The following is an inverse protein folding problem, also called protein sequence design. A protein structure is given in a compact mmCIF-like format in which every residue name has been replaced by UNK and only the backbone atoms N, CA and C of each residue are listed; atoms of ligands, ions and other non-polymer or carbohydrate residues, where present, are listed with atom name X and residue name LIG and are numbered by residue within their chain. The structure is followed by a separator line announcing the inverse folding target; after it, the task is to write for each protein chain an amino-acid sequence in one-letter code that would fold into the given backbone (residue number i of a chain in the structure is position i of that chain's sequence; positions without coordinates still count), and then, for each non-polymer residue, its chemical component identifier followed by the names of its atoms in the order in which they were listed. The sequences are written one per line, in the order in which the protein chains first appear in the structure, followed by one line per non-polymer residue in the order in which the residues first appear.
data_IF_629999046410
#
_entry.id   IF_629999046410
#
_cell.length_a   1.000
_cell.length_b   1.000
_cell.length_c   1.000
_cell.angle_alpha   90.00
_cell.angle_beta   90.00
_cell.angle_gamma   90.00
#
_symmetry.space_group_name_H-M   'P 1'
#
loop_
_entity.id
_entity.type
_entity.pdbx_description
1 polymer ?
#
# COMPACT_ATOMS: atom_id res chain seq x y z
N UNK A 1 16.07 2.97 5.60
CA UNK A 1 16.37 1.75 4.94
C UNK A 1 16.36 1.57 3.66
N UNK A 2 17.07 0.84 3.10
CA UNK A 2 17.13 0.39 1.76
C UNK A 2 16.24 -1.05 1.98
N UNK A 3 15.25 -0.94 0.89
CA UNK A 3 14.26 -2.13 0.95
C UNK A 3 12.86 -1.91 1.64
N UNK A 4 12.71 -0.30 2.03
CA UNK A 4 10.87 0.02 2.36
C UNK A 4 10.51 0.50 1.66
N UNK A 5 10.00 -0.06 0.30
CA UNK A 5 9.84 0.27 -0.75
C UNK A 5 8.32 -0.18 -1.11
N UNK A 6 7.49 0.55 -2.12
CA UNK A 6 6.29 0.22 -2.55
C UNK A 6 6.60 -1.30 -3.10
N UNK A 7 5.75 -2.42 -3.15
CA UNK A 7 5.98 -3.45 -4.11
C UNK A 7 4.61 -3.51 -4.57
N UNK A 8 4.49 -4.82 -5.75
CA UNK A 8 3.29 -4.96 -6.93
C UNK A 8 3.96 -6.56 -7.38
N UNK A 9 2.63 -7.36 -7.12
CA UNK A 9 2.78 -8.35 -8.04
C UNK A 9 1.50 -8.66 -8.67
N UNK A 10 1.97 -9.09 -10.30
CA UNK A 10 1.06 -9.10 -11.18
C UNK A 10 0.27 -10.79 -11.16
N UNK A 11 -0.96 -10.59 -11.10
CA UNK A 11 -1.61 -11.89 -10.83
C UNK A 11 -3.01 -11.93 -12.20
N UNK A 12 -4.07 -12.58 -11.47
CA UNK A 12 -5.29 -12.09 -11.92
C UNK A 12 -6.05 -10.94 -12.00
N UNK A 13 -7.30 -10.46 -13.12
CA UNK A 13 -7.75 -9.68 -12.66
C UNK A 13 -8.34 -9.00 -11.13
N UNK A 14 -8.71 -9.84 -10.67
CA UNK A 14 -8.58 -9.67 -8.96
C UNK A 14 -7.59 -8.67 -8.26
N UNK A 15 -7.85 -7.84 -8.19
CA UNK A 15 -6.79 -6.84 -7.27
C UNK A 15 -6.49 -6.34 -6.32
N UNK A 16 -6.00 -6.82 -5.10
CA UNK A 16 -5.57 -6.41 -4.05
C UNK A 16 -5.07 -5.33 -3.49
N UNK A 17 -5.12 -4.36 -2.66
CA UNK A 17 -4.76 -3.12 -2.56
C UNK A 17 -4.58 -3.40 -1.12
N UNK A 18 -3.24 -3.41 -0.62
CA UNK A 18 -2.08 -3.97 1.29
C UNK A 18 -1.97 -2.42 1.52
N UNK A 19 -2.93 -1.77 2.65
CA UNK A 19 -2.24 -0.92 3.65
C UNK A 19 -1.42 -0.76 5.00
N UNK A 20 -0.57 -0.44 4.91
CA UNK A 20 -0.01 -0.89 6.28
C UNK A 20 -0.30 0.22 7.28
N UNK A 21 0.09 -0.20 8.32
CA UNK A 21 -0.92 0.75 9.42
C UNK A 21 0.83 2.04 9.76
N UNK A 22 -0.45 3.28 10.59
CA UNK A 22 0.98 4.33 10.63
C UNK A 22 2.43 3.30 11.39
N UNK A 23 3.49 4.63 11.56
CA UNK A 23 4.48 4.30 11.52
C UNK A 23 5.18 2.99 10.93
N UNK A 24 4.43 2.15 10.16
CA UNK A 24 4.79 1.62 9.15
C UNK A 24 5.15 1.24 7.93
N UNK A 25 5.77 0.19 7.31
CA UNK A 25 6.09 0.51 5.81
C UNK A 25 5.49 -0.88 5.13
N UNK A 26 5.61 -0.87 3.89
CA UNK A 26 5.20 -2.00 2.92
C UNK A 26 5.60 -3.50 3.38
N UNK A 27 6.97 -3.66 3.87
CA UNK A 27 7.42 -4.58 4.56
C UNK A 27 6.79 -5.40 5.64
N UNK A 28 6.10 -4.50 6.65
CA UNK A 28 5.60 -5.29 7.82
C UNK A 28 4.52 -6.42 6.71
N UNK A 29 3.41 -5.98 5.75
CA UNK A 29 2.77 -6.95 5.08
C UNK A 29 2.97 -7.66 4.03
N UNK A 30 4.30 -7.64 3.68
CA UNK A 30 5.19 -8.60 2.63
C UNK A 30 4.48 -9.71 2.34
N UNK A 31 4.62 -9.98 3.91
CA UNK A 31 4.66 -11.90 3.91
C UNK A 31 3.23 -12.20 3.46
N UNK A 32 1.77 -11.62 3.81
CA UNK A 32 0.26 -11.47 3.22
C UNK A 32 0.52 -10.89 1.35
N UNK A 33 1.27 -10.30 1.15
CA UNK A 33 1.45 -9.86 -0.25
C UNK A 33 1.91 -10.92 -1.01
N UNK A 34 2.87 -11.47 -0.73
CA UNK A 34 3.41 -13.02 -1.14
C UNK A 34 2.53 -14.02 -1.20
N UNK A 35 1.64 -14.01 -0.02
CA UNK A 35 0.55 -15.33 0.00
C UNK A 35 -0.56 -14.76 -0.56
N UNK A 36 -0.80 -13.24 -0.94
CA UNK A 36 -2.04 -13.33 -2.11
C UNK A 36 -1.65 -13.17 -3.17
N UNK A 37 -0.31 -13.29 -3.91
CA UNK A 37 0.04 -13.45 -5.66
C UNK A 37 0.41 -14.82 -5.80
N UNK A 38 0.53 -15.78 -4.65
CA UNK A 38 0.90 -17.15 -4.55
C UNK A 38 -0.60 -17.78 -5.28
N UNK A 39 -1.26 -17.01 -4.28
CA UNK A 39 -3.13 -17.72 -5.49
C UNK A 39 -3.53 -16.78 -6.63
N UNK A 40 -2.39 -16.05 -7.02
CA UNK A 40 -2.79 -15.61 -8.26
C UNK A 40 -3.66 -14.37 -8.87
N UNK A 41 -3.21 -13.35 -7.54
CA UNK A 41 -3.99 -12.20 -7.52
C UNK A 41 -2.84 -11.46 -7.34
N UNK A 42 -3.53 -10.38 -8.06
CA UNK A 42 -2.67 -9.19 -8.78
C UNK A 42 -2.39 -8.07 -7.39
N UNK A 43 -1.50 -7.99 -6.96
CA UNK A 43 -1.25 -7.23 -5.09
C UNK A 43 -0.82 -5.96 -5.52
N UNK A 44 -0.80 -4.71 -4.25
CA UNK A 44 -0.21 -3.62 -5.01
C UNK A 44 0.08 -3.46 -3.41
N UNK A 45 0.88 -2.93 -2.58
CA UNK A 45 1.55 -2.26 -1.54
C UNK A 45 2.12 -1.17 -1.83
N UNK A 46 1.05 0.02 -1.76
CA UNK A 46 2.36 1.22 -1.61
C UNK A 46 3.12 1.67 -0.51
N UNK A 47 3.94 2.54 -0.84
CA UNK A 47 4.41 3.33 0.47
C UNK A 47 3.70 4.34 0.66
N UNK A 48 2.89 4.57 1.99
CA UNK A 48 2.25 5.76 2.55
C UNK A 48 3.13 6.81 2.96
N UNK A 49 3.02 7.77 2.17
CA UNK A 49 3.52 9.50 2.84
C UNK A 49 3.08 9.12 4.15
N UNK A 50 4.36 9.35 5.44
CA UNK A 50 3.70 9.85 6.59
C UNK A 50 4.88 10.85 6.78
N UNK A 51 4.29 12.54 6.60
CA UNK A 51 5.83 13.58 6.87
C UNK A 51 6.16 12.92 8.21
N UNK A 52 7.58 12.52 8.11
CA UNK A 52 8.24 12.88 9.21
C UNK A 52 8.70 14.01 9.99
N UNK A 53 7.71 14.71 9.81
CA UNK A 53 7.82 16.39 10.90
C UNK A 53 7.22 16.16 12.17
N UNK A 54 8.01 16.54 12.88
CA UNK A 54 7.64 16.99 14.43
C UNK A 54 6.65 16.88 14.63
N UNK A 55 5.61 17.49 13.65
CA UNK A 55 4.42 18.34 14.01
C UNK A 55 3.26 16.86 12.98
N UNK A 56 2.98 16.15 13.56
CA UNK A 56 2.03 15.11 13.76
C UNK A 56 0.84 15.28 13.45
N UNK A 57 0.02 16.19 12.45
CA UNK A 57 -1.33 16.05 12.43
C UNK A 57 -2.21 15.18 12.24
N UNK A 58 -2.73 14.27 12.84
CA UNK A 58 -3.40 13.14 12.37
C UNK A 58 -4.33 13.07 11.42
N UNK A 59 -4.92 14.09 11.24
CA UNK A 59 -6.09 14.27 10.73
C UNK A 59 -6.14 14.82 9.28
N UNK A 60 -4.57 15.40 9.16
CA UNK A 60 -4.68 15.40 7.54
C UNK A 60 -3.64 14.32 7.59
N UNK A 61 -3.15 13.76 7.99
CA UNK A 61 -2.05 12.26 7.59
C UNK A 61 -3.38 11.35 7.21
N UNK A 62 -4.45 11.38 7.91
CA UNK A 62 -5.71 10.44 7.65
C UNK A 62 -6.45 10.91 5.96
N UNK A 63 -6.47 11.79 6.53
CA UNK A 63 -7.27 13.00 4.42
C UNK A 63 -6.01 12.54 3.34
N UNK A 64 -5.17 12.32 3.70
CA UNK A 64 -3.91 12.15 2.77
C UNK A 64 -3.89 10.85 2.48
N UNK A 65 -3.82 9.90 3.60
CA UNK A 65 -4.14 8.61 3.17
C UNK A 65 -4.92 8.18 2.64
N UNK A 66 -6.23 8.76 2.66
CA UNK A 66 -7.40 8.39 1.97
C UNK A 66 -7.45 8.82 0.72
N UNK A 67 -7.00 9.67 0.16
CA UNK A 67 -6.68 10.10 -0.93
C UNK A 67 -5.67 9.93 -2.03
N UNK A 68 -5.09 9.01 -1.24
CA UNK A 68 -3.52 8.01 -1.97
C UNK A 68 -4.00 6.82 -1.82
N UNK A 69 -5.03 6.36 -1.07
CA UNK A 69 -5.92 4.51 -1.58
C UNK A 69 -6.74 4.65 -2.38
N UNK A 70 -7.47 5.80 -2.61
CA UNK A 70 -8.53 6.28 -3.64
C UNK A 70 -8.01 6.42 -5.05
N UNK A 71 -6.41 6.26 -5.31
CA UNK A 71 -6.19 7.28 -6.56
C UNK A 71 -5.31 5.60 -6.69
N UNK A 72 -5.06 5.21 -6.09
CA UNK A 72 -3.68 3.33 -6.33
C UNK A 72 -5.14 2.83 -6.20
N UNK A 73 -6.15 2.17 -5.73
CA UNK A 73 -7.14 1.34 -6.08
C UNK A 73 -7.28 1.24 -7.77
N UNK A 74 -7.24 2.56 -8.34
CA UNK A 74 -7.26 2.92 -9.82
C UNK A 74 -6.32 1.97 -10.78
N UNK A 75 -4.99 1.90 -9.93
CA UNK A 75 -4.65 0.91 -10.97
C UNK A 75 -4.71 -0.43 -10.94
N UNK A 76 -5.34 -1.00 -9.66
CA UNK A 76 -5.97 -2.70 -9.54
C UNK A 76 -7.37 -2.74 -10.22
N UNK A 77 -7.75 -2.03 -11.07
CA UNK A 77 -9.37 -1.60 -12.01
C UNK A 77 -9.03 -2.58 -13.26
N UNK A 78 -10.04 -3.95 -13.41
CA UNK A 78 -10.24 -4.28 -14.48
C UNK A 78 -9.91 -2.90 -16.16
N UNK A 79 -9.10 -3.66 -17.00
CA UNK A 79 -9.11 -2.30 -18.39
C UNK A 79 -10.67 -2.57 -18.69
#
# INVERSE_FOLDING_TARGET
MPGAGAFFFEGSDVGCLLIHGFTGTPQNICPLGDFLARRGLTVLAPRLAHEATLDFDLERIGLEWLAFVRQHSRILAPA
#
